data_IF_497215625767
#
_entry.id   IF_497215625767
#
_cell.length_a   1.000
_cell.length_b   1.000
_cell.length_c   1.000
_cell.angle_alpha   90.00
_cell.angle_beta   90.00
_cell.angle_gamma   90.00
#
_symmetry.space_group_name_H-M   'P 1'
#
loop_
_entity.id
_entity.type
_entity.pdbx_description
1 polymer ?
#
# COMPACT_ATOMS: atom_id res chain seq x y z
N UNK A 1 -28.73 -3.10 -7.04
CA UNK A 1 -27.66 -2.35 -5.71
C UNK A 1 -27.53 -0.71 -6.52
N UNK A 2 -27.63 0.03 -6.15
CA UNK A 2 -27.32 1.32 -6.66
C UNK A 2 -26.02 1.31 -6.19
N UNK A 3 -25.19 1.48 -7.63
CA UNK A 3 -23.29 1.56 -7.31
C UNK A 3 -22.98 2.87 -6.25
N UNK A 4 -23.03 3.28 -5.24
CA UNK A 4 -22.38 4.44 -4.42
C UNK A 4 -21.10 4.55 -4.69
N UNK A 5 -20.83 5.55 -5.38
CA UNK A 5 -19.11 6.13 -5.24
C UNK A 5 -18.48 6.28 -4.03
N UNK A 6 -17.54 5.58 -3.84
CA UNK A 6 -16.44 5.33 -2.64
C UNK A 6 -16.01 6.93 -1.96
N UNK A 7 -16.13 7.26 -0.89
CA UNK A 7 -15.79 8.89 -0.33
C UNK A 7 -14.63 9.05 -1.06
N UNK A 8 -14.54 10.47 -0.96
CA UNK A 8 -13.14 11.04 -1.26
C UNK A 8 -12.22 11.32 -0.86
N UNK A 9 -12.33 10.63 0.72
CA UNK A 9 -11.43 10.42 1.77
C UNK A 9 -11.04 8.91 1.93
N UNK A 10 -11.90 7.95 1.41
CA UNK A 10 -11.61 6.72 1.05
C UNK A 10 -10.40 6.57 -0.46
N UNK A 11 -10.76 7.69 -1.40
CA UNK A 11 -9.83 7.54 -2.45
C UNK A 11 -8.57 8.34 -2.46
N UNK A 12 -8.62 9.75 -2.01
CA UNK A 12 -7.56 10.06 -1.24
C UNK A 12 -6.24 8.64 -0.74
N UNK A 13 -7.31 8.24 0.34
CA UNK A 13 -5.87 7.41 1.12
C UNK A 13 -5.71 6.05 0.59
N UNK A 14 -6.34 5.80 -0.23
CA UNK A 14 -5.98 4.30 -1.24
C UNK A 14 -4.85 4.93 -2.02
N UNK A 15 -5.37 5.77 -2.63
CA UNK A 15 -4.13 6.55 -3.48
C UNK A 15 -2.73 6.74 -2.88
N UNK A 16 -2.95 7.26 -1.66
CA UNK A 16 -1.76 7.85 -0.93
C UNK A 16 -0.66 6.39 -0.77
N UNK A 17 -1.51 5.02 -0.45
CA UNK A 17 -1.04 3.77 -0.26
C UNK A 17 -0.37 3.08 -1.33
N UNK A 18 -1.51 3.40 -2.32
CA UNK A 18 -0.84 3.06 -3.71
C UNK A 18 0.87 3.51 -3.96
N UNK A 19 0.71 5.02 -4.11
CA UNK A 19 1.76 5.60 -4.16
C UNK A 19 3.12 4.83 -3.80
N UNK A 20 3.16 5.08 -2.01
CA UNK A 20 3.81 4.50 -1.49
C UNK A 20 4.37 3.08 -1.50
N UNK A 21 3.08 2.27 -1.81
CA UNK A 21 3.85 0.64 -2.39
C UNK A 21 4.67 0.61 -3.78
N UNK A 22 4.02 1.71 -4.46
CA UNK A 22 4.73 1.67 -5.62
C UNK A 22 6.36 2.18 -5.57
N UNK A 23 6.37 3.33 -4.51
CA UNK A 23 7.87 3.98 -4.28
C UNK A 23 8.71 2.57 -3.32
N UNK A 24 8.33 2.01 -2.78
CA UNK A 24 8.71 0.73 -2.06
C UNK A 24 8.99 0.00 -3.73
N UNK A 25 8.52 -0.35 -4.37
CA UNK A 25 8.63 -1.24 -4.95
C UNK A 25 9.47 -1.01 -6.24
N UNK A 26 9.74 0.36 -6.61
CA UNK A 26 10.71 1.20 -7.37
C UNK A 26 12.03 1.06 -6.82
N UNK A 27 12.37 1.34 -6.03
CA UNK A 27 13.33 1.24 -4.80
C UNK A 27 13.72 -0.16 -5.00
N UNK A 28 13.23 -1.43 -4.60
CA UNK A 28 13.18 -2.73 -4.94
C UNK A 28 13.88 -3.46 -5.97
N UNK A 29 13.18 -2.55 -7.42
CA UNK A 29 13.54 -2.97 -8.30
C UNK A 29 14.71 -2.59 -9.07
N UNK A 30 14.64 -1.51 -9.00
CA UNK A 30 15.70 -0.50 -9.53
C UNK A 30 17.14 -0.31 -8.96
N UNK A 31 17.15 -0.81 -7.32
CA UNK A 31 18.42 -0.98 -6.49
C UNK A 31 18.54 0.66 -5.90
N UNK A 32 17.65 1.37 -6.16
CA UNK A 32 18.10 2.71 -5.44
C UNK A 32 18.76 2.56 -4.54
N UNK A 33 19.79 2.54 -4.17
CA UNK A 33 20.49 2.19 -2.60
C UNK A 33 20.38 3.76 -2.00
N UNK A 34 19.46 3.89 -0.91
CA UNK A 34 19.05 4.50 0.15
C UNK A 34 18.19 5.38 0.49
N UNK A 35 16.83 5.56 -0.10
CA UNK A 35 16.16 5.63 0.05
C UNK A 35 15.38 5.33 1.17
N UNK A 36 14.89 3.98 1.48
CA UNK A 36 14.57 2.84 2.15
C UNK A 36 15.95 2.25 3.40
N UNK A 37 15.78 2.71 4.63
CA UNK A 37 16.17 2.35 5.85
C UNK A 37 16.63 1.27 5.59
N UNK A 38 17.90 0.18 5.97
CA UNK A 38 17.70 -0.78 6.76
C UNK A 38 17.13 -1.20 7.92
N UNK A 39 15.81 -2.10 7.67
CA UNK A 39 15.26 -2.43 8.70
C UNK A 39 15.63 -3.83 9.24
N UNK A 40 16.28 -4.26 10.56
CA UNK A 40 16.77 -5.65 11.14
C UNK A 40 15.55 -6.35 11.86
N UNK A 41 14.93 -6.56 10.79
CA UNK A 41 13.44 -8.00 11.12
C UNK A 41 13.99 -9.21 11.30
N UNK A 42 14.90 -9.45 11.88
CA UNK A 42 15.54 -10.56 11.97
C UNK A 42 16.67 -10.97 10.98
N UNK A 43 16.57 -12.60 10.24
CA UNK A 43 17.47 -12.86 9.33
C UNK A 43 16.72 -12.60 7.69
N UNK A 44 15.76 -11.81 7.79
CA UNK A 44 15.48 -11.19 6.37
C UNK A 44 16.55 -9.82 5.95
N UNK A 45 16.17 -10.29 4.68
CA UNK A 45 17.37 -9.18 4.04
C UNK A 45 16.28 -7.91 4.17
N UNK A 46 17.00 -6.35 4.04
CA UNK A 46 15.92 -5.21 3.95
C UNK A 46 14.96 -5.33 2.60
N UNK A 47 15.44 -6.59 1.39
CA UNK A 47 14.65 -6.59 0.34
C UNK A 47 13.46 -7.27 0.85
N UNK A 48 13.53 -8.46 1.08
CA UNK A 48 12.59 -9.05 1.92
C UNK A 48 11.08 -8.09 2.80
N UNK A 49 12.12 -7.64 3.48
CA UNK A 49 11.54 -6.84 4.49
C UNK A 49 10.25 -5.77 4.43
N UNK A 50 11.36 -4.98 3.03
CA UNK A 50 10.31 -4.16 2.47
C UNK A 50 9.66 -4.27 1.44
N UNK A 51 9.83 -5.89 0.39
CA UNK A 51 8.86 -6.56 0.14
C UNK A 51 7.84 -6.71 0.30
N UNK A 52 7.78 -7.36 1.66
CA UNK A 52 6.36 -7.71 2.62
C UNK A 52 5.66 -6.17 2.97
N UNK A 53 6.51 -5.31 3.14
CA UNK A 53 5.96 -3.86 3.85
C UNK A 53 4.97 -3.49 2.47
N UNK A 54 5.66 -3.22 1.39
CA UNK A 54 4.69 -3.18 0.10
C UNK A 54 3.51 -3.71 -0.36
N UNK A 55 3.72 -5.21 -0.26
CA UNK A 55 2.81 -6.03 -0.35
C UNK A 55 1.35 -5.81 0.32
N UNK A 56 1.87 -5.51 1.70
CA UNK A 56 0.54 -5.36 2.93
C UNK A 56 0.13 -3.57 2.44
N UNK A 57 0.92 -2.94 2.06
CA UNK A 57 0.45 -1.51 1.91
C UNK A 57 -0.44 -1.67 0.73
N UNK A 58 -0.11 -2.34 -0.40
CA UNK A 58 -1.31 -2.58 -1.45
C UNK A 58 -2.55 -3.29 -0.63
N UNK A 59 -2.15 -4.31 -0.50
CA UNK A 59 -3.01 -4.97 0.43
C UNK A 59 -4.26 -3.85 1.32
N UNK A 60 -3.83 -3.12 2.23
CA UNK A 60 -4.56 -2.38 3.04
C UNK A 60 -5.17 -1.38 2.05
N UNK A 61 -4.75 -0.77 0.56
CA UNK A 61 -4.99 0.12 -0.34
C UNK A 61 -6.53 -0.50 -0.79
N UNK A 62 -6.57 -2.07 -0.46
CA UNK A 62 -7.72 -2.43 -1.55
C UNK A 62 -8.51 -2.56 -0.33
N UNK A 63 -8.20 -3.01 0.67
CA UNK A 63 -9.62 -3.00 1.82
C UNK A 63 -10.22 -2.17 2.08
N UNK A 64 -9.59 -0.65 2.09
CA UNK A 64 -9.98 0.30 2.30
C UNK A 64 -11.14 0.54 1.02
N UNK A 65 -10.56 0.73 -0.13
CA UNK A 65 -11.72 0.51 -1.17
C UNK A 65 -12.90 -0.14 -1.28
N UNK A 66 -12.34 -1.61 -0.77
CA UNK A 66 -14.01 -2.38 -0.49
C UNK A 66 -14.58 -1.82 0.17
N UNK A 67 -13.98 -1.29 1.37
CA UNK A 67 -14.73 -0.60 2.94
C UNK A 67 -15.82 0.51 2.61
N UNK A 68 -14.77 1.22 2.03
CA UNK A 68 -15.31 2.74 1.06
C UNK A 68 -16.35 2.55 0.34
N UNK A 69 -16.26 1.25 -0.55
CA UNK A 69 -17.87 1.22 -1.62
C UNK A 69 -18.74 0.29 -0.62
N UNK A 70 -18.62 -0.57 0.33
CA UNK A 70 -19.56 -1.64 0.71
C UNK A 70 -20.31 -0.65 2.33
N UNK A 71 -19.88 0.21 2.75
CA UNK A 71 -20.37 1.01 4.05
C UNK A 71 -20.93 1.91 3.69
N UNK A 72 -21.21 2.24 2.53
CA UNK A 72 -21.87 3.69 1.77
C UNK A 72 -23.41 3.08 1.73
N UNK A 73 -23.37 2.14 1.72
CA UNK A 73 -24.78 0.62 1.11
C UNK A 73 -25.49 0.03 2.40
N UNK A 74 -25.53 1.08 3.71
CA UNK A 74 -26.82 0.95 4.70
C UNK A 74 -27.11 2.32 4.22
#
# INVERSE_FOLDING_TARGET
MAWTPPSKFTVIFSFLLVAGGLFILIELFFAFTGILPALALGPLSSTETWGIIGMGLVFLAWFLMFLGVRLKGI
#
